data_IF_038254211926
#
_entry.id   IF_038254211926
#
_cell.length_a   1.000
_cell.length_b   1.000
_cell.length_c   1.000
_cell.angle_alpha   90.00
_cell.angle_beta   90.00
_cell.angle_gamma   90.00
#
_symmetry.space_group_name_H-M   'P 1'
#
loop_
_entity.id
_entity.type
_entity.pdbx_description
1 polymer ?
#
# COMPACT_ATOMS: atom_id res chain seq x y z
N UNK A 1 -12.95 -23.06 -47.72
CA UNK A 1 -12.89 -21.69 -48.02
C UNK A 1 -13.86 -21.33 -46.35
N UNK A 2 -14.05 -22.23 -45.81
CA UNK A 2 -14.90 -21.74 -44.63
C UNK A 2 -14.18 -21.78 -43.42
N UNK A 3 -13.03 -22.66 -43.15
CA UNK A 3 -12.28 -22.75 -42.18
C UNK A 3 -11.16 -21.57 -42.10
N UNK A 4 -10.54 -20.18 -42.58
CA UNK A 4 -9.68 -19.20 -42.73
C UNK A 4 -10.54 -18.22 -41.89
N UNK A 5 -11.97 -18.03 -42.14
CA UNK A 5 -12.93 -17.10 -40.93
C UNK A 5 -12.72 -17.54 -39.75
N UNK A 6 -12.89 -18.81 -39.82
CA UNK A 6 -12.97 -19.42 -38.06
C UNK A 6 -11.57 -18.94 -37.68
N UNK A 7 -10.49 -19.63 -38.01
CA UNK A 7 -8.56 -19.07 -37.55
C UNK A 7 -8.61 -17.98 -37.42
N UNK A 8 -9.59 -16.50 -38.15
CA UNK A 8 -9.49 -14.90 -37.75
C UNK A 8 -10.17 -15.00 -36.86
N UNK A 9 -11.35 -15.24 -36.36
CA UNK A 9 -12.20 -15.57 -35.15
C UNK A 9 -11.50 -15.33 -33.94
N UNK A 10 -11.06 -17.02 -34.02
CA UNK A 10 -10.18 -17.63 -33.02
C UNK A 10 -9.01 -16.55 -32.77
N UNK A 11 -8.31 -15.87 -33.44
CA UNK A 11 -7.36 -15.06 -33.35
C UNK A 11 -7.88 -14.14 -32.82
N UNK A 12 -8.75 -13.29 -32.91
CA UNK A 12 -9.42 -11.88 -32.56
C UNK A 12 -9.88 -12.80 -30.84
N UNK A 13 -10.18 -13.35 -30.58
CA UNK A 13 -11.28 -13.83 -29.72
C UNK A 13 -9.86 -14.02 -28.72
N UNK A 14 -8.76 -14.25 -28.96
CA UNK A 14 -7.93 -14.96 -28.12
C UNK A 14 -6.70 -13.47 -27.82
N UNK A 15 -6.92 -12.72 -28.58
CA UNK A 15 -6.12 -11.11 -28.54
C UNK A 15 -7.16 -10.38 -27.59
N UNK A 16 -7.92 -10.60 -28.02
CA UNK A 16 -9.58 -9.79 -27.20
C UNK A 16 -9.20 -10.47 -25.87
N UNK A 17 -9.41 -11.19 -25.21
CA UNK A 17 -8.95 -11.80 -23.97
C UNK A 17 -7.50 -11.25 -23.46
N UNK A 18 -6.73 -11.27 -24.07
CA UNK A 18 -5.26 -11.36 -23.64
C UNK A 18 -4.98 -9.90 -22.72
N UNK A 19 -6.00 -9.09 -23.69
CA UNK A 19 -6.13 -7.67 -23.16
C UNK A 19 -7.16 -7.33 -22.14
N UNK A 20 -8.01 -8.05 -22.17
CA UNK A 20 -8.61 -8.39 -20.54
C UNK A 20 -8.05 -8.54 -19.91
N UNK A 21 -6.78 -9.42 -20.11
CA UNK A 21 -6.52 -10.22 -19.10
C UNK A 21 -5.24 -9.08 -18.34
N UNK A 22 -4.81 -8.26 -18.77
CA UNK A 22 -3.75 -6.80 -18.80
C UNK A 22 -4.06 -6.16 -17.72
N UNK A 23 -5.64 -5.81 -17.84
CA UNK A 23 -6.65 -4.41 -17.18
C UNK A 23 -7.05 -5.06 -15.74
N UNK A 24 -6.28 -6.21 -15.46
CA UNK A 24 -6.17 -6.43 -13.73
C UNK A 24 -5.61 -5.90 -12.82
N UNK A 25 -4.66 -4.71 -13.12
CA UNK A 25 -3.53 -4.41 -12.29
C UNK A 25 -3.92 -2.86 -11.50
N UNK A 26 -5.15 -2.43 -11.95
CA UNK A 26 -5.23 -1.29 -11.76
C UNK A 26 -6.47 -1.01 -11.15
N UNK A 27 -6.80 -2.01 -10.52
CA UNK A 27 -7.80 -2.03 -8.90
C UNK A 27 -7.21 -2.56 -7.53
N UNK A 28 -5.37 -2.76 -7.46
CA UNK A 28 -5.17 -3.38 -6.10
C UNK A 28 -4.50 -1.97 -5.56
N UNK A 29 -4.42 -1.21 -6.32
CA UNK A 29 -3.38 0.23 -5.64
C UNK A 29 -4.38 1.54 -5.48
N UNK A 30 -5.64 1.49 -5.46
CA UNK A 30 -6.21 2.23 -5.66
C UNK A 30 -6.79 2.42 -4.11
N UNK A 31 -6.59 1.66 -3.02
CA UNK A 31 -6.99 1.68 -2.15
C UNK A 31 -5.83 2.01 -0.69
N UNK A 32 -4.40 1.92 -1.52
CA UNK A 32 -3.43 2.32 -0.99
C UNK A 32 -2.86 4.30 -1.37
N UNK A 33 -4.26 4.82 -2.05
CA UNK A 33 -3.72 6.03 -2.14
C UNK A 33 -4.47 6.87 -1.00
N UNK A 34 -5.81 6.22 -0.34
CA UNK A 34 -6.44 6.33 0.39
C UNK A 34 -4.84 6.41 2.11
N UNK A 35 -4.38 5.99 2.47
CA UNK A 35 -3.84 5.38 3.29
C UNK A 35 -2.55 6.32 3.47
N UNK A 36 -2.03 7.29 2.45
CA UNK A 36 -1.01 8.15 2.27
C UNK A 36 -1.80 9.58 3.07
N UNK A 37 -0.40 9.91 3.80
CA UNK A 37 -0.67 11.06 5.17
C UNK A 37 0.35 10.39 5.88
N UNK A 38 0.01 11.69 6.86
CA UNK A 38 0.64 11.61 8.16
C UNK A 38 -0.25 10.53 9.01
N UNK A 39 0.12 9.77 10.17
CA UNK A 39 -0.22 8.62 10.85
C UNK A 39 0.39 9.36 12.45
N UNK A 40 -0.21 9.49 13.21
CA UNK A 40 -0.17 9.12 14.67
C UNK A 40 -0.39 8.61 15.61
N UNK A 41 1.06 7.46 16.27
CA UNK A 41 0.46 6.43 17.09
C UNK A 41 -0.60 7.06 18.36
N UNK A 42 -1.20 5.82 18.43
CA UNK A 42 -2.11 6.21 19.48
C UNK A 42 -1.75 5.54 20.97
N UNK A 43 -0.04 4.46 21.07
CA UNK A 43 -0.08 4.00 21.86
C UNK A 43 1.23 4.73 22.02
N UNK A 44 1.86 5.93 21.45
CA UNK A 44 3.08 6.51 21.78
C UNK A 44 4.15 6.11 21.13
N UNK A 45 3.74 5.18 20.20
CA UNK A 45 5.30 4.70 19.26
C UNK A 45 5.23 5.87 18.22
N UNK A 46 6.99 5.70 17.53
CA UNK A 46 6.96 6.73 16.29
C UNK A 46 5.91 7.12 15.52
N UNK A 47 6.02 8.40 15.01
CA UNK A 47 4.54 8.34 13.64
C UNK A 47 4.93 8.07 12.63
N UNK A 48 4.30 7.79 11.35
CA UNK A 48 4.67 7.42 10.57
C UNK A 48 4.09 8.29 9.36
N UNK A 49 4.62 8.10 8.18
CA UNK A 49 4.30 8.94 6.85
C UNK A 49 4.36 8.00 5.69
N UNK A 50 3.07 7.48 5.26
CA UNK A 50 2.95 6.76 4.04
C UNK A 50 2.49 7.99 2.60
N UNK A 51 3.62 7.56 1.51
CA UNK A 51 3.52 8.37 0.34
C UNK A 51 4.02 7.51 -0.96
N UNK A 52 3.21 7.80 -1.80
CA UNK A 52 3.08 7.41 -3.10
C UNK A 52 4.38 8.10 -3.72
N UNK A 53 5.80 6.71 -4.91
CA UNK A 53 6.51 6.97 -5.12
C UNK A 53 6.62 6.49 -6.45
N UNK A 54 6.56 6.87 -7.26
CA UNK A 54 6.27 6.61 -8.75
C UNK A 54 5.20 5.30 -8.67
N UNK A 55 5.05 3.71 -8.79
CA UNK A 55 3.69 3.12 -8.46
C UNK A 55 3.95 2.38 -7.43
N UNK A 56 4.76 2.41 -6.64
CA UNK A 56 5.08 2.17 -5.26
C UNK A 56 4.75 2.90 -4.00
N UNK A 57 4.08 2.35 -3.18
CA UNK A 57 4.21 2.73 -1.49
C UNK A 57 5.27 2.94 -0.46
N UNK A 58 5.15 3.83 0.33
CA UNK A 58 6.00 3.88 0.83
C UNK A 58 6.20 4.30 2.18
N UNK A 59 6.38 3.52 3.70
CA UNK A 59 6.03 3.64 5.05
C UNK A 59 7.41 4.54 5.61
N UNK A 60 7.80 5.61 5.77
CA UNK A 60 8.59 6.30 6.69
C UNK A 60 8.34 5.99 8.14
N UNK A 61 8.69 5.77 9.33
CA UNK A 61 8.52 5.07 10.38
C UNK A 61 9.70 6.98 11.29
N UNK A 62 9.18 7.79 11.81
CA UNK A 62 10.16 8.86 12.35
C UNK A 62 10.36 8.75 13.59
N UNK A 63 11.36 8.03 14.09
CA UNK A 63 11.83 8.35 15.31
C UNK A 63 11.29 9.16 16.82
N UNK A 64 11.06 9.15 17.43
CA UNK A 64 10.54 9.84 18.84
C UNK A 64 11.92 9.45 19.32
N UNK A 65 12.36 10.73 20.20
CA UNK A 65 13.77 11.09 20.74
C UNK A 65 13.52 10.91 21.88
N UNK A 66 14.01 9.70 22.75
CA UNK A 66 15.17 9.86 23.90
C UNK A 66 16.52 10.65 24.17
N UNK A 67 15.80 12.07 24.75
CA UNK A 67 17.38 12.92 24.94
C UNK A 67 18.65 12.65 24.38
N UNK A 68 19.21 12.01 23.52
CA UNK A 68 20.65 12.22 23.05
C UNK A 68 21.04 11.52 21.71
N UNK A 69 19.80 10.95 20.44
CA UNK A 69 20.73 10.38 19.40
C UNK A 69 19.76 10.89 18.52
N UNK A 70 21.12 10.91 17.32
CA UNK A 70 20.46 11.81 16.09
C UNK A 70 19.42 11.01 15.08
N UNK A 71 18.11 11.23 15.21
CA UNK A 71 17.02 11.03 14.59
C UNK A 71 17.63 10.47 12.99
N UNK A 72 17.79 9.06 12.50
CA UNK A 72 17.25 8.97 11.14
C UNK A 72 15.85 8.37 11.07
N UNK A 73 14.75 8.56 10.02
CA UNK A 73 14.01 8.26 9.54
C UNK A 73 14.05 7.02 9.19
N UNK A 74 13.40 5.56 9.08
CA UNK A 74 13.69 4.83 8.08
C UNK A 74 12.51 4.65 7.34
N UNK A 75 12.95 4.19 6.42
CA UNK A 75 11.60 3.80 5.14
C UNK A 75 11.50 2.75 4.52
N UNK A 76 10.14 2.40 4.66
CA UNK A 76 9.94 0.51 4.31
C UNK A 76 8.77 0.74 3.08
N UNK A 77 8.81 -0.28 2.08
CA UNK A 77 8.19 -0.57 0.72
C UNK A 77 6.71 -0.82 1.53
N UNK A 78 5.63 -0.63 1.41
CA UNK A 78 4.37 -0.88 1.46
C UNK A 78 3.78 -2.02 0.83
N UNK A 79 3.83 -3.21 0.88
CA UNK A 79 3.56 -4.16 0.13
C UNK A 79 2.43 -5.34 0.53
N UNK A 80 1.47 -4.93 -0.77
CA UNK A 80 0.02 -6.05 -0.46
C UNK A 80 0.34 -7.13 -1.26
N UNK A 81 -0.20 -8.37 -0.70
CA UNK A 81 0.07 -9.91 -1.04
C UNK A 81 -0.75 -10.32 -0.73
N UNK A 82 -1.60 -11.15 -1.61
CA UNK A 82 -2.98 -12.03 -1.54
C UNK A 82 -4.10 -11.07 -0.06
N UNK A 83 -3.87 -9.59 -0.30
CA UNK A 83 -4.54 -8.71 0.10
C UNK A 83 -4.43 -8.28 1.35
N UNK A 84 -3.34 -8.96 2.03
CA UNK A 84 -2.91 -8.41 3.32
C UNK A 84 -1.75 -7.36 2.95
N UNK A 85 -1.63 -6.34 3.52
CA UNK A 85 -0.80 -5.05 3.80
C UNK A 85 0.34 -5.42 4.77
N UNK A 86 1.52 -5.23 4.39
CA UNK A 86 2.65 -5.14 5.29
C UNK A 86 4.08 -4.72 4.71
N UNK A 87 4.84 -3.87 6.12
CA UNK A 87 6.10 -3.73 5.88
C UNK A 87 7.35 -4.77 6.69
N UNK A 88 8.40 -4.56 6.00
CA UNK A 88 9.83 -5.28 6.32
C UNK A 88 10.39 -4.41 6.55
N UNK A 89 10.70 -4.53 8.05
CA UNK A 89 11.43 -3.43 8.97
C UNK A 89 12.95 -4.85 9.50
N UNK A 90 13.08 -6.18 8.78
CA UNK A 90 13.83 -7.11 9.01
C UNK A 90 12.88 -7.97 9.52
N UNK A 91 11.78 -7.49 10.11
CA UNK A 91 10.34 -8.58 10.26
C UNK A 91 9.49 -8.41 9.74
N UNK A 92 7.90 -8.73 9.65
CA UNK A 92 7.26 -8.27 8.78
C UNK A 92 6.31 -7.42 10.09
N UNK A 93 5.77 -6.41 9.73
CA UNK A 93 4.73 -5.64 10.30
C UNK A 93 3.35 -5.71 9.27
N UNK A 94 2.33 -6.56 9.59
CA UNK A 94 0.99 -6.20 8.98
C UNK A 94 0.42 -4.84 9.22
N UNK A 95 -0.28 -4.71 7.97
CA UNK A 95 -1.16 -3.08 8.12
C UNK A 95 -2.51 -3.75 7.39
N UNK A 96 -3.06 -3.05 8.83
CA UNK A 96 -5.01 -3.21 8.04
C UNK A 96 -5.48 -1.49 8.11
N UNK A 97 -6.36 -1.38 7.82
CA UNK A 97 -7.36 -0.11 7.34
C UNK A 97 -8.54 0.01 7.79
N UNK A 98 -9.14 0.28 8.60
CA UNK A 98 -10.45 0.47 9.14
C UNK A 98 -10.82 1.83 8.73
N UNK A 99 -11.61 1.42 7.14
CA UNK A 99 -12.29 2.65 6.38
C UNK A 99 -13.21 3.14 7.11
N UNK A 100 -14.27 2.87 8.46
CA UNK A 100 -14.97 3.38 9.00
C UNK A 100 -14.71 4.54 9.94
N UNK A 101 -13.33 4.20 10.51
CA UNK A 101 -13.18 4.71 11.83
C UNK A 101 -12.11 5.90 11.21
N UNK A 102 -11.47 5.46 10.12
CA UNK A 102 -10.16 6.23 9.50
C UNK A 102 -8.95 5.59 10.74
N UNK A 103 -8.66 4.67 10.83
CA UNK A 103 -7.56 4.22 11.79
C UNK A 103 -6.62 3.08 11.21
N UNK A 104 -5.61 3.45 11.02
CA UNK A 104 -4.22 1.95 10.76
C UNK A 104 -3.93 1.20 12.06
N UNK A 105 -4.02 -0.02 11.66
CA UNK A 105 -3.33 -0.58 12.53
C UNK A 105 -1.96 -1.21 12.22
N UNK A 106 -0.97 -1.23 13.07
CA UNK A 106 0.76 -2.20 12.70
C UNK A 106 0.50 -2.94 13.61
N UNK A 107 0.96 -3.89 13.38
CA UNK A 107 0.79 -5.05 14.20
C UNK A 107 2.21 -5.69 14.60
N UNK A 108 2.79 -5.83 15.34
CA UNK A 108 2.09 -5.53 17.21
C UNK A 108 2.31 -4.13 17.50
N UNK A 109 2.73 -3.51 16.77
CA UNK A 109 2.52 -1.54 17.03
C UNK A 109 1.66 -1.05 17.76
N UNK A 110 0.03 -1.59 17.30
CA UNK A 110 -0.70 -0.97 17.75
C UNK A 110 -1.67 0.21 16.46
N UNK A 111 -2.12 0.78 17.05
CA UNK A 111 -3.36 1.69 16.23
C UNK A 111 -2.95 3.10 16.11
N UNK A 112 -2.74 3.40 15.02
CA UNK A 112 -2.31 5.08 14.23
C UNK A 112 -3.67 5.71 13.93
N UNK A 113 -3.84 7.06 14.03
CA UNK A 113 -4.75 7.81 13.36
C UNK A 113 -4.19 9.33 12.91
N UNK A 114 -4.60 9.32 11.79
CA UNK A 114 -4.71 10.77 11.47
C UNK A 114 -3.70 11.88 12.07
N UNK A 115 -2.93 12.44 11.39
CA UNK A 115 -2.06 13.68 12.08
C UNK A 115 -2.47 14.87 12.10
N UNK A 116 -2.97 15.23 12.77
CA UNK A 116 -4.44 16.80 12.85
C UNK A 116 -2.78 17.97 12.46
N UNK A 117 -2.95 18.45 11.65
CA UNK A 117 -2.32 19.23 10.66
C UNK A 117 -3.38 20.97 11.71
N UNK A 118 -2.28 21.32 12.75
CA UNK A 118 -2.56 22.37 13.27
C UNK A 118 -2.23 23.27 12.56
N UNK A 119 -3.05 24.41 12.05
CA UNK A 119 -3.32 25.85 11.35
C UNK A 119 -1.56 26.73 11.72
#
# INVERSE_FOLDING_TARGET
>A
MKNRQLYRLAACLIGAASLLLQSCSESRFKDCDRLCGSWSSVEGKPDVLIYKEGDAYKVTVFARSGKARKLRPETYLLVEENGNLFINTGYRIDIAYNEAADVLTFSPNGDYVRKEVRP
#
